data_IF_693982340649
#
_entry.id   IF_693982340649
#
_cell.length_a   1.000
_cell.length_b   1.000
_cell.length_c   1.000
_cell.angle_alpha   90.00
_cell.angle_beta   90.00
_cell.angle_gamma   90.00
#
_symmetry.space_group_name_H-M   'P 1'
#
loop_
_entity.id
_entity.type
_entity.pdbx_description
1 polymer ?
#
# COMPACT_ATOMS: atom_id res chain seq x y z
N UNK A 1 12.40 -40.92 -51.20
CA UNK A 1 11.85 -40.21 -49.74
C UNK A 1 12.03 -41.17 -48.29
N UNK A 2 12.91 -40.84 -47.17
CA UNK A 2 12.99 -41.31 -46.20
C UNK A 2 11.65 -41.68 -44.94
N UNK A 3 11.51 -42.83 -45.47
CA UNK A 3 10.43 -43.25 -44.39
C UNK A 3 10.63 -43.30 -42.60
N UNK A 4 10.33 -42.30 -42.00
CA UNK A 4 10.77 -42.44 -40.91
C UNK A 4 9.48 -43.61 -39.74
N UNK A 5 10.29 -44.17 -39.15
CA UNK A 5 9.83 -45.13 -37.78
C UNK A 5 8.60 -44.84 -37.44
N UNK A 6 7.96 -45.62 -37.57
CA UNK A 6 6.10 -45.79 -36.49
C UNK A 6 5.97 -44.50 -35.40
N UNK A 7 7.22 -45.30 -34.49
CA UNK A 7 7.56 -44.41 -33.23
C UNK A 7 7.28 -43.04 -33.54
N UNK A 8 8.24 -42.13 -34.22
CA UNK A 8 8.01 -41.23 -34.67
C UNK A 8 7.06 -40.22 -35.10
N UNK A 9 6.20 -41.13 -35.14
CA UNK A 9 4.46 -40.11 -35.94
C UNK A 9 3.75 -40.76 -34.78
N UNK A 10 4.01 -41.79 -33.36
CA UNK A 10 3.05 -41.75 -32.19
C UNK A 10 3.65 -40.60 -31.68
N UNK A 11 5.38 -40.43 -31.60
CA UNK A 11 5.19 -39.44 -30.20
C UNK A 11 4.71 -38.45 -30.90
N UNK A 12 4.77 -37.53 -32.13
CA UNK A 12 3.98 -36.73 -32.46
C UNK A 12 2.59 -36.39 -32.10
N UNK A 13 1.63 -37.56 -32.30
CA UNK A 13 0.35 -37.47 -32.14
C UNK A 13 0.44 -37.95 -30.57
N UNK A 14 1.51 -38.02 -29.75
CA UNK A 14 1.35 -38.25 -28.47
C UNK A 14 1.61 -36.27 -27.55
N UNK A 15 2.65 -35.56 -28.65
CA UNK A 15 2.81 -34.68 -27.92
C UNK A 15 1.50 -33.13 -28.53
N UNK A 16 1.22 -33.89 -29.65
CA UNK A 16 0.12 -33.40 -30.04
C UNK A 16 -1.50 -33.10 -29.28
N UNK A 17 -1.34 -34.34 -28.29
CA UNK A 17 -2.50 -34.88 -27.92
C UNK A 17 -2.40 -34.30 -26.49
N UNK A 18 -1.19 -34.23 -25.82
CA UNK A 18 -0.35 -33.43 -24.41
C UNK A 18 -0.87 -31.92 -25.06
N UNK A 19 -0.64 -31.26 -26.06
CA UNK A 19 -0.57 -29.94 -26.31
C UNK A 19 -2.24 -29.54 -26.35
N UNK A 20 -2.95 -30.17 -26.42
CA UNK A 20 -4.18 -29.84 -26.71
C UNK A 20 -5.07 -30.22 -25.59
N UNK A 21 -4.82 -31.24 -24.48
CA UNK A 21 -5.15 -31.39 -23.61
C UNK A 21 -4.80 -30.37 -22.60
N UNK A 22 -3.87 -29.84 -22.47
CA UNK A 22 -3.11 -28.66 -21.79
C UNK A 22 -4.14 -27.09 -22.32
N UNK A 23 -4.13 -26.96 -23.51
CA UNK A 23 -5.00 -25.98 -24.28
C UNK A 23 -6.63 -26.06 -23.74
N UNK A 24 -7.41 -26.93 -23.87
CA UNK A 24 -8.75 -26.94 -23.73
C UNK A 24 -9.37 -26.43 -22.00
N UNK A 25 -8.29 -25.98 -21.14
CA UNK A 25 -8.49 -24.90 -19.78
C UNK A 25 -9.21 -23.59 -20.86
N UNK A 26 -8.73 -22.99 -21.65
CA UNK A 26 -8.81 -21.68 -22.29
C UNK A 26 -9.82 -21.58 -23.23
N UNK A 27 -10.90 -22.85 -23.16
CA UNK A 27 -11.86 -23.00 -23.79
C UNK A 27 -13.23 -22.30 -22.85
N UNK A 28 -13.02 -22.64 -21.39
CA UNK A 28 -13.52 -22.60 -20.39
C UNK A 28 -13.85 -20.97 -19.91
N UNK A 29 -14.62 -20.08 -20.35
CA UNK A 29 -15.04 -19.01 -19.85
C UNK A 29 -15.05 -18.51 -18.39
N UNK A 30 -14.10 -18.10 -17.49
CA UNK A 30 -14.72 -17.93 -16.21
C UNK A 30 -16.12 -16.97 -15.77
N UNK A 31 -16.59 -17.53 -15.10
CA UNK A 31 -17.99 -17.02 -14.63
C UNK A 31 -17.64 -15.76 -13.99
N UNK A 32 -18.54 -14.61 -13.76
CA UNK A 32 -18.52 -13.63 -12.55
C UNK A 32 -18.72 -13.86 -11.14
N UNK A 33 -17.97 -13.96 -10.36
CA UNK A 33 -18.21 -13.91 -8.94
C UNK A 33 -18.27 -13.23 -7.72
N UNK A 34 -18.34 -13.35 -6.99
CA UNK A 34 -17.97 -12.54 -5.41
C UNK A 34 -17.32 -13.16 -4.61
N UNK A 35 -15.83 -13.29 -4.17
CA UNK A 35 -15.37 -13.66 -3.04
C UNK A 35 -15.90 -12.74 -1.89
N UNK A 36 -15.94 -13.71 -0.78
CA UNK A 36 -16.57 -12.66 0.83
C UNK A 36 -15.22 -13.85 1.64
N UNK A 37 -14.31 -13.15 2.24
CA UNK A 37 -13.26 -13.23 3.35
C UNK A 37 -13.19 -13.09 4.26
N UNK A 38 -12.73 -13.00 5.36
CA UNK A 38 -12.43 -12.57 6.69
C UNK A 38 -11.36 -11.39 6.55
N UNK A 39 -11.28 -10.31 6.81
CA UNK A 39 -10.05 -9.30 7.00
C UNK A 39 -8.70 -9.88 7.84
N UNK A 40 -9.01 -10.64 8.71
CA UNK A 40 -8.14 -11.15 9.54
C UNK A 40 -7.46 -12.55 8.80
N UNK A 41 -5.67 -12.48 8.54
CA UNK A 41 -5.66 -13.62 7.83
C UNK A 41 -5.55 -14.91 8.43
N UNK A 42 -5.60 -14.92 9.65
CA UNK A 42 -6.06 -15.88 11.00
C UNK A 42 -6.95 -16.69 10.84
N UNK A 43 -8.02 -15.87 10.04
CA UNK A 43 -9.17 -16.57 10.43
C UNK A 43 -9.75 -17.06 8.92
N UNK A 44 -9.96 -18.25 8.39
CA UNK A 44 -10.21 -19.05 7.57
C UNK A 44 -12.00 -19.00 7.35
N UNK A 45 -12.60 -18.70 6.21
CA UNK A 45 -13.88 -18.57 5.73
C UNK A 45 -14.35 -20.14 6.25
N UNK A 46 -15.07 -20.23 7.34
CA UNK A 46 -16.43 -21.25 7.95
C UNK A 46 -18.05 -21.13 7.41
N UNK A 47 -17.72 -22.27 7.70
CA UNK A 47 -19.68 -23.19 7.57
C UNK A 47 -20.64 -21.79 7.67
N UNK A 48 -20.19 -21.61 8.41
CA UNK A 48 -21.29 -20.07 9.23
C UNK A 48 -21.30 -18.90 8.42
N UNK A 49 -20.14 -18.69 7.86
CA UNK A 49 -19.93 -16.65 7.02
C UNK A 49 -20.46 -17.69 5.37
N UNK A 50 -20.35 -19.15 5.09
CA UNK A 50 -20.89 -19.33 3.83
C UNK A 50 -22.81 -19.75 3.92
N UNK A 51 -22.95 -19.78 5.18
CA UNK A 51 -24.62 -19.73 5.31
C UNK A 51 -25.09 -18.69 5.42
N UNK A 52 -24.93 -17.42 5.97
CA UNK A 52 -24.82 -15.89 6.22
C UNK A 52 -24.80 -15.52 4.91
N UNK A 53 -24.12 -15.69 3.89
CA UNK A 53 -23.81 -15.28 2.29
C UNK A 53 -24.82 -15.98 1.77
N UNK A 54 -25.39 -17.14 2.30
CA UNK A 54 -26.49 -17.89 1.21
C UNK A 54 -27.66 -17.29 1.47
N UNK A 55 -27.86 -17.15 2.70
CA UNK A 55 -29.19 -16.19 3.65
C UNK A 55 -29.54 -15.01 2.70
N UNK A 56 -28.50 -14.34 2.91
CA UNK A 56 -28.36 -13.02 2.20
C UNK A 56 -28.60 -12.92 0.94
N UNK A 57 -28.26 -13.76 -0.14
CA UNK A 57 -28.26 -13.65 -1.41
C UNK A 57 -29.17 -14.57 -1.94
N UNK A 58 -30.08 -15.58 -1.31
CA UNK A 58 -31.41 -15.96 -1.47
C UNK A 58 -32.58 -15.53 -1.30
N UNK A 59 -32.20 -14.14 -0.96
CA UNK A 59 -33.26 -12.58 -0.42
C UNK A 59 -33.66 -12.19 -2.08
N UNK A 60 -32.63 -12.64 -2.60
CA UNK A 60 -32.78 -11.62 -4.51
C UNK A 60 -33.09 -13.37 -5.41
N UNK A 61 -34.15 -12.94 -5.99
CA UNK A 61 -34.17 -13.70 -7.45
C UNK A 61 -33.36 -13.69 -8.53
N UNK A 62 -32.03 -14.39 -8.05
CA UNK A 62 -30.99 -14.26 -8.92
C UNK A 62 -30.29 -15.50 -9.13
N UNK A 63 -29.51 -15.92 -10.78
CA UNK A 63 -29.07 -17.42 -10.42
C UNK A 63 -27.69 -17.06 -9.70
N UNK A 64 -27.81 -18.38 -8.69
CA UNK A 64 -26.62 -17.74 -7.70
C UNK A 64 -25.81 -19.42 -7.27
N UNK A 65 -24.51 -19.72 -6.99
CA UNK A 65 -23.47 -20.77 -6.32
C UNK A 65 -22.90 -20.29 -5.54
N UNK A 66 -23.53 -20.49 -4.74
CA UNK A 66 -22.60 -20.32 -2.96
C UNK A 66 -21.80 -21.36 -3.29
N UNK A 67 -20.37 -21.30 -3.13
CA UNK A 67 -19.39 -22.57 -2.89
C UNK A 67 -18.48 -21.95 -1.98
N UNK A 68 -17.75 -22.92 -0.80
CA UNK A 68 -16.68 -22.67 0.48
C UNK A 68 -15.73 -23.21 -0.51
N UNK A 69 -14.41 -22.61 -0.38
CA UNK A 69 -13.31 -22.62 -0.68
C UNK A 69 -12.37 -22.50 0.10
N UNK A 70 -11.19 -23.10 0.69
CA UNK A 70 -10.43 -23.38 1.49
C UNK A 70 -10.14 -21.89 2.70
N UNK A 71 -10.44 -20.33 2.24
CA UNK A 71 -10.09 -19.36 2.75
C UNK A 71 -10.90 -18.20 2.56
N UNK A 72 -11.96 -18.53 1.72
CA UNK A 72 -13.46 -17.96 1.16
C UNK A 72 -14.35 -18.52 1.24
N UNK A 73 -15.38 -17.89 0.57
CA UNK A 73 -17.00 -18.08 -0.04
C UNK A 73 -16.72 -17.36 -1.29
N UNK A 74 -17.22 -18.40 -1.97
CA UNK A 74 -17.08 -17.57 -3.64
C UNK A 74 -18.86 -17.64 -4.12
N UNK A 75 -19.15 -16.66 -4.44
CA UNK A 75 -21.05 -16.59 -5.21
C UNK A 75 -20.80 -16.48 -6.11
N UNK A 76 -21.23 -17.21 -7.24
CA UNK A 76 -21.14 -17.72 -8.81
C UNK A 76 -22.30 -16.70 -9.48
N UNK A 77 -22.15 -16.17 -10.16
CA UNK A 77 -23.11 -15.81 -10.36
C UNK A 77 -23.10 -15.53 -12.35
N UNK A 78 -24.07 -15.58 -13.18
CA UNK A 78 -24.44 -15.38 -14.54
C UNK A 78 -23.75 -13.94 -15.33
N UNK A 79 -23.65 -12.92 -14.68
CA UNK A 79 -23.64 -11.23 -15.84
C UNK A 79 -22.88 -10.50 -14.01
N UNK A 80 -22.10 -9.70 -15.11
CA UNK A 80 -21.47 -8.82 -14.21
C UNK A 80 -22.18 -8.04 -13.74
N UNK A 81 -23.60 -7.69 -14.15
CA UNK A 81 -24.48 -6.78 -13.42
C UNK A 81 -25.29 -7.43 -11.76
N UNK A 82 -25.39 -8.77 -12.04
CA UNK A 82 -25.61 -9.80 -11.14
C UNK A 82 -24.42 -9.77 -9.60
N UNK A 83 -23.68 -9.37 -10.59
CA UNK A 83 -22.53 -9.67 -9.70
C UNK A 83 -22.15 -8.57 -8.82
N UNK A 84 -22.56 -6.88 -9.06
CA UNK A 84 -22.40 -5.62 -8.84
C UNK A 84 -23.59 -5.96 -7.50
N UNK A 85 -24.98 -6.22 -8.10
CA UNK A 85 -26.24 -6.33 -7.57
C UNK A 85 -25.74 -7.48 -5.96
N UNK A 86 -24.88 -8.54 -6.12
CA UNK A 86 -24.51 -9.33 -5.11
C UNK A 86 -23.25 -8.32 -3.79
N UNK A 87 -22.25 -7.90 -5.08
CA UNK A 87 -21.68 -7.19 -3.94
C UNK A 87 -21.79 -6.00 -3.17
N UNK A 88 -22.90 -5.50 -3.69
CA UNK A 88 -23.40 -4.27 -2.58
C UNK A 88 -24.33 -4.84 -1.98
N UNK A 89 -25.62 -5.62 -2.24
CA UNK A 89 -26.30 -6.32 -1.10
C UNK A 89 -25.72 -7.24 -0.06
N UNK A 90 -24.25 -7.81 -0.26
CA UNK A 90 -23.63 -8.64 1.33
C UNK A 90 -22.63 -7.25 1.92
N UNK A 91 -22.46 -6.20 1.23
CA UNK A 91 -21.87 -4.84 1.52
C UNK A 91 -22.71 -4.55 2.54
N UNK A 92 -24.40 -4.36 2.28
CA UNK A 92 -25.15 -3.50 2.94
C UNK A 92 -25.34 -4.54 4.17
N UNK A 93 -25.33 -5.66 3.92
CA UNK A 93 -25.94 -6.79 5.70
C UNK A 93 -24.72 -7.68 6.26
N UNK A 94 -23.48 -7.70 5.35
CA UNK A 94 -22.31 -8.10 6.39
C UNK A 94 -21.75 -7.15 7.06
N UNK A 95 -20.83 -7.93 7.81
CA UNK A 95 -20.22 -6.61 8.90
C UNK A 95 -18.60 -6.29 8.58
N UNK A 96 -18.56 -5.66 8.71
CA UNK A 96 -16.88 -4.60 8.72
C UNK A 96 -15.65 -5.86 8.62
N UNK A 97 -15.97 -6.87 9.51
CA UNK A 97 -14.73 -7.76 9.86
C UNK A 97 -14.84 -8.39 8.24
N UNK A 98 -15.42 -8.60 7.23
CA UNK A 98 -15.49 -9.47 5.88
C UNK A 98 -14.82 -8.44 4.89
N UNK A 99 -13.80 -9.01 3.59
CA UNK A 99 -13.84 -8.26 2.78
C UNK A 99 -14.28 -8.68 1.40
N UNK A 100 -15.30 -8.09 0.99
CA UNK A 100 -16.00 -8.59 -0.25
C UNK A 100 -15.31 -7.95 -1.22
N UNK A 101 -15.12 -9.12 -2.49
CA UNK A 101 -14.18 -8.74 -3.90
C UNK A 101 -14.72 -9.15 -5.06
N UNK A 102 -14.79 -8.71 -6.24
CA UNK A 102 -15.23 -9.39 -7.55
C UNK A 102 -14.41 -9.71 -8.07
N UNK A 103 -14.29 -10.86 -8.21
CA UNK A 103 -13.78 -12.32 -8.38
C UNK A 103 -14.68 -12.86 -10.20
N UNK A 104 -13.30 -13.90 -11.02
CA UNK A 104 -13.99 -14.49 -11.60
C UNK A 104 -13.43 -16.36 -11.90
N UNK A 105 -14.95 -16.52 -11.26
CA UNK A 105 -14.71 -17.78 -10.83
C UNK A 105 -14.52 -18.95 -12.03
N UNK A 106 -13.67 -19.93 -11.94
CA UNK A 106 -12.93 -20.61 -13.08
C UNK A 106 -13.87 -21.86 -12.98
N UNK A 107 -14.14 -21.79 -14.15
CA UNK A 107 -15.30 -23.04 -15.23
C UNK A 107 -14.67 -24.01 -15.53
N UNK A 108 -13.60 -24.30 -15.23
CA UNK A 108 -12.90 -25.62 -15.85
C UNK A 108 -13.22 -26.48 -14.89
N UNK A 109 -12.98 -28.01 -15.75
CA UNK A 109 -13.64 -29.24 -15.15
C UNK A 109 -12.37 -29.31 -13.96
N UNK A 110 -12.78 -30.21 -12.79
CA UNK A 110 -11.97 -30.38 -12.03
C UNK A 110 -10.80 -31.87 -12.07
N UNK A 111 -11.06 -32.62 -13.44
CA UNK A 111 -10.32 -33.50 -13.87
C UNK A 111 -9.35 -32.58 -14.79
N UNK A 112 -9.81 -31.84 -15.25
CA UNK A 112 -8.35 -30.52 -15.70
C UNK A 112 -7.48 -30.27 -14.77
N UNK A 113 -7.96 -29.43 -14.11
CA UNK A 113 -7.29 -28.77 -12.54
C UNK A 113 -5.94 -29.86 -11.67
N UNK A 114 -6.92 -31.37 -12.02
CA UNK A 114 -6.29 -32.35 -10.81
C UNK A 114 -4.88 -32.16 -11.75
N UNK A 115 -4.84 -32.82 -12.83
CA UNK A 115 -4.06 -32.89 -13.48
C UNK A 115 -2.80 -31.41 -13.84
N UNK A 116 -3.11 -30.68 -13.52
CA UNK A 116 -2.34 -29.18 -13.28
C UNK A 116 -2.62 -28.28 -15.01
N UNK A 117 -3.64 -28.94 -15.92
CA UNK A 117 -4.12 -28.39 -16.46
C UNK A 117 -4.92 -26.91 -16.84
N UNK A 118 -3.92 -25.80 -15.96
CA UNK A 118 -4.97 -24.44 -15.49
C UNK A 118 -5.19 -23.85 -16.67
N UNK A 119 -6.48 -22.71 -16.80
CA UNK A 119 -6.60 -21.94 -17.98
C UNK A 119 -5.07 -20.60 -17.60
N UNK A 120 -5.16 -20.37 -19.23
CA UNK A 120 -4.11 -19.05 -18.91
C UNK A 120 -4.33 -18.13 -18.32
N UNK A 121 -3.27 -17.10 -17.51
CA UNK A 121 -3.31 -16.39 -16.55
C UNK A 121 -3.77 -15.14 -17.63
N UNK A 122 -4.32 -14.60 -18.01
CA UNK A 122 -4.66 -13.40 -18.91
C UNK A 122 -4.18 -12.10 -18.09
N UNK A 123 -3.40 -11.41 -19.10
CA UNK A 123 -3.13 -10.24 -18.07
C UNK A 123 -4.10 -8.77 -19.07
N UNK A 124 -3.54 -8.09 -18.31
CA UNK A 124 -4.74 -6.53 -18.08
C UNK A 124 -4.93 -5.93 -19.50
N UNK A 125 -4.05 -6.64 -20.93
CA UNK A 125 -4.31 -6.55 -21.99
C UNK A 125 -5.70 -7.49 -22.20
N UNK A 126 -5.84 -8.19 -22.31
CA UNK A 126 -7.02 -9.19 -22.47
C UNK A 126 -8.29 -9.02 -21.70
N UNK A 127 -7.82 -9.20 -20.39
CA UNK A 127 -9.13 -8.87 -18.99
C UNK A 127 -9.74 -7.35 -19.08
N UNK A 128 -8.98 -6.44 -19.85
CA UNK A 128 -8.96 -4.90 -19.21
C UNK A 128 -8.78 -5.08 -17.56
N UNK A 129 -8.96 -3.72 -17.27
CA UNK A 129 -8.76 -3.17 -16.00
C UNK A 129 -8.00 -1.79 -15.74
N UNK A 130 -7.16 -1.96 -14.76
CA UNK A 130 -6.66 -0.71 -14.09
C UNK A 130 -5.45 -0.37 -14.48
N UNK A 131 -4.71 0.58 -14.93
CA UNK A 131 -3.08 0.80 -14.98
C UNK A 131 -2.71 2.20 -14.38
N UNK A 132 -2.53 2.04 -13.05
CA UNK A 132 -1.64 3.21 -12.12
C UNK A 132 -0.51 3.34 -12.37
N UNK A 133 0.44 4.53 -12.81
CA UNK A 133 1.55 5.22 -12.67
C UNK A 133 1.35 5.94 -11.96
N UNK A 134 1.74 5.26 -10.57
CA UNK A 134 1.97 6.60 -9.27
C UNK A 134 3.92 7.28 -9.50
N UNK A 135 3.81 8.27 -9.35
CA UNK A 135 4.91 9.02 -8.50
C UNK A 135 5.38 9.14 -6.98
N UNK A 136 6.28 8.25 -6.21
CA UNK A 136 6.63 8.89 -5.14
C UNK A 136 6.79 10.32 -4.72
N UNK A 137 6.60 11.10 -3.77
CA UNK A 137 6.86 12.73 -3.72
C UNK A 137 7.89 12.17 -2.07
N UNK A 138 9.25 12.00 -3.33
CA UNK A 138 10.64 11.54 -2.23
C UNK A 138 10.96 13.14 -1.99
N UNK A 139 10.73 14.24 -2.26
CA UNK A 139 11.15 15.56 -1.73
C UNK A 139 10.79 16.13 -0.62
N UNK A 140 9.05 15.60 -0.47
CA UNK A 140 8.61 15.84 0.95
C UNK A 140 9.19 14.77 2.28
N UNK A 141 9.58 13.61 1.51
CA UNK A 141 10.15 12.39 2.36
C UNK A 141 11.72 12.97 2.70
N UNK A 142 12.15 13.20 2.14
CA UNK A 142 13.34 13.85 2.19
C UNK A 142 12.86 14.93 3.72
N UNK A 143 12.55 16.31 3.30
CA UNK A 143 12.32 17.32 4.53
C UNK A 143 11.62 16.75 5.52
N UNK A 144 10.54 15.78 5.90
CA UNK A 144 9.82 15.43 7.00
C UNK A 144 11.23 14.94 7.61
N UNK A 145 12.26 14.13 6.95
CA UNK A 145 13.30 13.45 7.52
C UNK A 145 14.53 14.31 8.16
N UNK A 146 14.37 15.79 7.19
CA UNK A 146 15.15 16.58 7.72
C UNK A 146 14.54 17.82 8.83
N UNK A 147 13.28 17.49 8.72
CA UNK A 147 12.36 18.42 10.14
C UNK A 147 12.90 17.29 11.52
N UNK A 148 12.16 16.29 11.42
CA UNK A 148 13.13 15.54 13.05
C UNK A 148 14.32 15.47 13.21
N UNK A 149 15.00 15.43 12.11
CA UNK A 149 16.64 15.66 12.42
C UNK A 149 16.82 16.85 13.24
N UNK A 150 15.87 18.02 12.45
CA UNK A 150 16.50 19.63 13.28
C UNK A 150 15.41 19.08 14.44
N UNK A 151 14.43 18.47 15.29
CA UNK A 151 13.96 18.46 16.32
C UNK A 151 14.76 17.83 16.82
N UNK A 152 15.75 16.79 16.57
CA UNK A 152 16.37 16.18 17.74
C UNK A 152 17.77 16.80 18.09
N UNK A 153 18.78 17.38 16.91
CA UNK A 153 19.28 18.60 17.02
C UNK A 153 19.12 19.64 18.07
N UNK A 154 17.60 19.95 18.03
CA UNK A 154 17.59 20.62 19.24
C UNK A 154 17.51 20.51 20.55
N UNK A 155 16.60 19.32 20.80
CA UNK A 155 16.56 18.62 22.05
C UNK A 155 18.32 18.49 21.94
N UNK A 156 19.06 17.47 22.13
CA UNK A 156 20.35 17.76 22.28
C UNK A 156 21.77 18.76 21.98
N UNK A 157 21.46 20.11 21.45
CA UNK A 157 22.02 21.05 21.62
C UNK A 157 21.60 21.56 23.12
N UNK A 158 20.27 21.20 23.41
CA UNK A 158 19.71 22.27 25.08
C UNK A 158 20.73 20.80 25.55
N UNK A 159 20.78 19.73 25.84
CA UNK A 159 21.65 18.73 26.89
C UNK A 159 22.78 19.13 26.65
N UNK A 160 23.38 19.61 25.89
CA UNK A 160 25.06 19.39 25.84
C UNK A 160 25.45 21.40 25.63
N UNK A 161 24.10 21.94 25.98
CA UNK A 161 24.12 23.55 26.25
C UNK A 161 24.75 24.27 25.36
N UNK A 162 24.33 23.50 23.95
CA UNK A 162 25.01 24.30 22.63
C UNK A 162 24.07 25.19 22.58
N UNK A 163 24.05 26.87 22.74
CA UNK A 163 23.56 27.90 22.45
C UNK A 163 23.37 28.27 20.75
N UNK A 164 22.18 27.89 20.37
CA UNK A 164 21.75 28.41 19.19
C UNK A 164 21.06 29.53 18.56
N UNK A 165 20.43 30.84 17.93
CA UNK A 165 19.89 32.06 17.92
C UNK A 165 18.56 31.62 16.79
N UNK A 166 19.11 30.49 15.30
CA UNK A 166 18.11 29.97 14.53
C UNK A 166 18.50 28.60 14.18
N UNK A 167 17.52 27.95 14.08
CA UNK A 167 17.96 26.70 13.65
C UNK A 167 16.40 26.35 12.64
N UNK A 168 16.10 26.42 10.61
CA UNK A 168 15.52 26.27 10.18
C UNK A 168 15.99 24.97 9.06
N UNK A 169 15.11 24.21 8.67
CA UNK A 169 14.99 23.38 7.21
C UNK A 169 14.50 24.67 6.87
N UNK A 170 15.81 24.83 5.11
CA UNK A 170 15.33 25.02 3.87
C UNK A 170 14.88 24.65 3.09
N UNK A 171 14.27 25.49 1.94
CA UNK A 171 13.54 24.98 1.06
C UNK A 171 14.58 23.90 0.16
N UNK A 172 15.76 23.68 -0.20
CA UNK A 172 16.78 22.78 -0.52
C UNK A 172 16.56 21.32 0.18
N UNK A 173 15.76 21.56 1.59
CA UNK A 173 16.11 20.33 2.47
C UNK A 173 17.60 20.28 3.39
N UNK A 174 18.57 22.00 2.96
CA UNK A 174 19.29 21.21 3.91
C UNK A 174 19.06 22.13 5.22
N UNK A 175 19.47 21.33 6.06
CA UNK A 175 19.44 22.80 7.97
C UNK A 175 20.40 23.79 8.03
N UNK A 176 20.00 24.57 8.02
CA UNK A 176 20.36 25.82 8.43
C UNK A 176 20.31 26.64 10.05
N UNK A 177 21.45 26.13 10.58
CA UNK A 177 22.11 26.62 11.91
C UNK A 177 22.66 27.90 12.27
N UNK A 178 22.27 28.38 13.18
CA UNK A 178 23.06 29.86 13.71
C UNK A 178 23.22 30.00 14.84
N UNK A 179 24.72 29.99 15.03
CA UNK A 179 24.86 30.44 17.17
C UNK A 179 25.11 31.42 17.31
N UNK A 180 25.68 32.02 18.37
CA UNK A 180 25.22 33.07 19.33
C UNK A 180 26.80 33.20 19.35
N UNK A 181 27.70 32.42 19.11
CA UNK A 181 29.69 32.43 19.31
C UNK A 181 30.31 31.93 18.39
N UNK A 182 31.43 31.76 18.16
CA UNK A 182 32.20 31.21 16.92
C UNK A 182 32.27 29.86 18.42
N UNK A 183 32.78 29.98 19.55
CA UNK A 183 32.48 28.66 20.15
C UNK A 183 31.75 27.53 20.22
N UNK A 184 30.57 28.28 20.10
CA UNK A 184 29.33 27.13 20.01
C UNK A 184 29.03 26.54 19.36
N UNK A 185 29.29 27.27 17.85
CA UNK A 185 29.29 26.83 16.20
C UNK A 185 30.59 25.74 16.72
N UNK A 186 31.91 25.86 16.90
CA UNK A 186 32.84 25.13 16.73
C UNK A 186 32.22 23.73 17.72
N UNK A 187 31.87 24.04 18.98
CA UNK A 187 31.04 22.86 19.70
C UNK A 187 30.33 21.95 18.95
N UNK A 188 29.16 22.51 18.39
CA UNK A 188 28.46 21.98 17.66
C UNK A 188 28.53 21.88 16.32
N UNK A 189 29.77 21.74 15.32
CA UNK A 189 30.07 21.39 14.64
C UNK A 189 30.94 19.88 15.13
N UNK A 190 31.78 19.78 15.76
CA UNK A 190 32.53 18.53 16.39
C UNK A 190 31.12 17.72 17.13
N UNK A 191 30.67 18.57 17.54
CA UNK A 191 28.98 17.32 17.90
C UNK A 191 28.40 16.42 16.82
N UNK A 192 27.98 17.52 15.73
CA UNK A 192 27.37 17.15 14.23
C UNK A 192 28.32 15.97 13.82
N UNK A 193 30.05 16.42 13.17
CA UNK A 193 30.60 15.41 13.16
C UNK A 193 30.79 14.24 13.75
N UNK A 194 30.41 13.99 15.03
CA UNK A 194 30.82 12.57 16.02
C UNK A 194 29.31 11.86 15.76
N UNK A 195 28.52 12.64 15.47
CA UNK A 195 26.97 11.95 16.39
C UNK A 195 25.86 11.91 14.90
N UNK A 196 26.63 12.78 13.73
CA UNK A 196 25.08 12.74 12.48
C UNK A 196 26.17 12.37 11.11
N UNK A 197 26.32 11.31 10.96
CA UNK A 197 27.27 10.43 9.79
C UNK A 197 26.56 10.92 8.46
N UNK A 198 25.29 11.15 8.31
CA UNK A 198 24.55 11.14 7.18
C UNK A 198 24.59 12.56 6.51
N UNK A 199 25.63 13.67 7.06
CA UNK A 199 25.20 14.64 6.45
C UNK A 199 26.91 14.84 5.38
N UNK A 200 27.20 15.56 4.31
CA UNK A 200 28.09 15.60 3.80
C UNK A 200 29.43 16.82 4.84
N UNK A 201 30.47 16.01 5.10
CA UNK A 201 31.90 16.58 5.81
C UNK A 201 32.93 17.20 4.26
N UNK A 202 33.58 18.68 4.67
CA UNK A 202 33.03 19.71 6.07
C UNK A 202 32.13 19.83 5.70
N UNK A 203 31.22 20.41 6.87
CA UNK A 203 30.04 21.28 6.94
C UNK A 203 30.60 22.63 6.59
N UNK A 204 29.59 23.14 5.90
CA UNK A 204 29.48 24.62 5.46
C UNK A 204 29.54 25.46 6.35
N UNK A 205 30.55 26.53 6.73
CA UNK A 205 30.41 27.05 7.62
C UNK A 205 30.40 28.99 6.77
N UNK A 206 29.77 29.88 7.55
CA UNK A 206 29.25 31.37 7.12
C UNK A 206 30.30 32.02 8.08
N UNK A 207 30.48 33.03 7.58
CA UNK A 207 30.98 34.52 8.47
C UNK A 207 30.35 34.78 9.31
N UNK A 208 28.68 34.91 9.99
CA UNK A 208 27.79 34.92 10.38
C UNK A 208 27.90 33.88 11.51
N UNK A 209 28.90 32.77 11.89
CA UNK A 209 28.73 31.75 13.32
C UNK A 209 27.79 30.88 12.60
N UNK A 210 27.36 30.75 11.38
CA UNK A 210 25.95 29.82 10.10
C UNK A 210 27.32 28.38 10.16
N UNK A 211 25.98 26.72 10.61
CA UNK A 211 26.60 26.35 9.78
C UNK A 211 25.71 25.52 9.18
N UNK A 212 25.61 25.41 7.56
CA UNK A 212 24.67 24.42 6.77
C UNK A 212 25.27 23.14 6.52
N UNK A 213 24.07 22.48 6.99
CA UNK A 213 24.10 20.60 7.05
C UNK A 213 23.10 20.52 6.09
N UNK A 214 23.75 19.65 4.65
CA UNK A 214 23.40 19.32 3.69
C UNK A 214 23.91 17.84 3.73
N UNK A 215 22.75 16.62 3.36
CA UNK A 215 22.76 15.20 2.90
C UNK A 215 23.72 14.75 2.16
N UNK A 216 24.19 13.43 2.53
CA UNK A 216 24.92 13.23 1.71
C UNK A 216 24.06 12.61 0.33
N UNK A 217 24.82 12.30 -0.56
CA UNK A 217 24.41 12.01 -1.90
C UNK A 217 23.63 9.89 -1.54
N UNK A 218 24.39 9.72 -0.53
CA UNK A 218 24.20 8.15 -0.84
C UNK A 218 22.57 7.99 0.67
N UNK A 219 22.89 8.94 1.38
CA UNK A 219 21.53 9.53 2.69
C UNK A 219 20.54 9.63 1.71
N UNK A 220 20.62 10.71 0.69
CA UNK A 220 19.58 11.21 0.02
C UNK A 220 18.77 9.65 -0.62
N UNK A 221 19.44 9.19 -1.61
CA UNK A 221 19.34 7.81 -2.36
C UNK A 221 18.42 6.52 -1.15
N UNK A 222 18.85 6.50 -0.34
CA UNK A 222 18.16 5.72 0.94
C UNK A 222 17.26 6.01 1.32
N UNK A 223 16.74 7.45 1.41
CA UNK A 223 15.69 7.72 2.30
C UNK A 223 14.46 7.49 0.74
N UNK A 224 15.00 7.73 -0.10
CA UNK A 224 14.28 7.99 -1.72
C UNK A 224 13.74 6.10 -1.59
N UNK A 225 15.15 5.33 -1.36
CA UNK A 225 14.14 3.92 -1.58
C UNK A 225 13.53 3.91 -0.20
N UNK A 226 13.92 4.05 0.98
CA UNK A 226 13.15 3.80 2.14
C UNK A 226 11.40 4.09 1.84
N UNK A 227 11.38 5.03 1.25
CA UNK A 227 9.69 5.93 1.30
C UNK A 227 9.26 5.16 0.34
N UNK A 228 10.07 4.46 -0.99
CA UNK A 228 9.59 3.77 -1.97
C UNK A 228 8.95 2.58 -1.58
N UNK A 229 9.86 2.00 -0.75
CA UNK A 229 9.02 0.21 -0.09
C UNK A 229 8.30 0.32 0.73
N UNK A 230 8.43 1.95 1.67
CA UNK A 230 6.94 2.05 2.40
C UNK A 230 5.92 1.99 1.75
N UNK A 231 5.87 2.75 0.80
CA UNK A 231 4.72 3.09 -0.24
C UNK A 231 4.79 1.91 -1.26
N UNK A 232 5.55 1.18 -1.76
CA UNK A 232 4.84 -0.64 -2.01
C UNK A 232 4.28 -1.11 -1.29
N UNK A 233 4.44 -1.22 0.12
CA UNK A 233 3.49 -1.83 0.87
C UNK A 233 2.48 -1.54 1.66
N UNK A 234 2.79 -0.08 1.92
CA UNK A 234 1.09 0.47 1.80
C UNK A 234 0.47 -0.03 0.63
N UNK A 235 0.74 0.27 -0.58
CA UNK A 235 0.02 0.20 -1.80
C UNK A 235 -0.42 -1.40 -2.42
N UNK A 236 0.32 -2.37 -1.59
CA UNK A 236 0.18 -3.79 -1.68
C UNK A 236 -1.26 -4.54 -0.37
N UNK A 237 -0.64 -3.38 0.40
CA UNK A 237 -2.09 -3.85 1.27
C UNK A 237 -3.43 -3.45 1.20
N UNK A 238 -3.26 -2.31 0.47
CA UNK A 238 -4.32 -1.32 0.11
C UNK A 238 -5.60 -2.09 -1.15
N UNK A 239 -4.70 -3.02 -2.17
CA UNK A 239 -4.79 -3.71 -3.14
C UNK A 239 -5.17 -5.00 -2.72
N UNK A 240 -4.66 -5.75 -1.54
CA UNK A 240 -5.25 -6.70 -1.06
C UNK A 240 -6.70 -6.73 -0.25
N UNK A 241 -7.29 -5.41 0.02
CA UNK A 241 -8.30 -4.95 0.59
C UNK A 241 -9.56 -4.58 -0.53
N UNK A 242 -8.64 -4.59 -1.73
CA UNK A 242 -9.48 -4.31 -2.67
C UNK A 242 -10.29 -5.82 -3.94
N UNK A 243 -9.20 -6.90 -2.81
CA UNK A 243 -9.88 -8.14 -3.50
C UNK A 243 -9.84 -8.56 -4.66
N UNK A 244 -8.88 -7.86 -5.41
CA UNK A 244 -8.08 -8.32 -6.86
C UNK A 244 -7.38 -9.21 -6.86
N UNK A 245 -7.97 -10.01 -7.41
CA UNK A 245 -7.05 -11.59 -8.13
C UNK A 245 -5.86 -11.12 -9.28
N UNK A 246 -5.35 -11.33 -8.86
CA UNK A 246 -3.18 -11.17 -9.12
C UNK A 246 -2.84 -9.54 -9.26
N UNK A 247 -3.47 -8.88 -8.62
CA UNK A 247 -2.90 -7.63 -8.76
C UNK A 247 -1.64 -7.65 -9.22
N UNK A 248 -0.98 -6.39 -9.95
CA UNK A 248 0.64 -6.19 -9.34
C UNK A 248 1.02 -4.70 -9.25
N UNK A 249 1.91 -5.18 -8.16
CA UNK A 249 3.04 -3.88 -7.55
C UNK A 249 3.97 -3.70 -7.42
N UNK A 250 4.73 -2.80 -8.42
CA UNK A 250 6.24 -2.66 -8.43
C UNK A 250 6.41 -1.71 -8.65
N UNK A 251 7.79 -1.76 -8.67
CA UNK A 251 8.92 -0.55 -8.72
C UNK A 251 9.06 -0.08 -10.15
N UNK A 252 8.96 0.91 -10.74
CA UNK A 252 9.50 1.39 -12.17
C UNK A 252 10.59 2.52 -11.94
N UNK A 253 11.75 2.19 -12.06
CA UNK A 253 12.35 3.08 -12.04
C UNK A 253 13.21 3.47 -10.52
N UNK A 254 13.16 4.77 -10.45
CA UNK A 254 13.89 5.32 -8.90
C UNK A 254 12.60 5.83 -8.15
N UNK A 255 11.74 6.70 -8.43
CA UNK A 255 10.65 6.87 -7.76
C UNK A 255 9.25 6.50 -8.28
N UNK A 256 9.05 5.76 -8.99
CA UNK A 256 7.46 5.74 -9.48
C UNK A 256 7.59 4.12 -9.01
N UNK A 257 6.18 4.11 -8.96
CA UNK A 257 5.23 2.46 -8.82
C UNK A 257 4.40 2.40 -9.84
N UNK A 258 4.21 0.96 -10.44
CA UNK A 258 3.37 0.71 -11.51
C UNK A 258 2.02 -0.39 -10.56
N UNK A 259 1.19 0.31 -10.35
CA UNK A 259 -0.12 -0.63 -10.16
C UNK A 259 -1.45 -1.44 -11.36
N UNK A 260 -1.25 -2.30 -11.00
CA UNK A 260 -1.96 -3.04 -12.10
C UNK A 260 -3.01 -4.13 -11.76
N UNK A 261 -4.33 -3.96 -11.57
CA UNK A 261 -5.54 -4.12 -11.08
C UNK A 261 -6.39 -4.78 -12.56
N UNK A 262 -6.07 -5.80 -12.54
CA UNK A 262 -7.12 -6.90 -13.50
C UNK A 262 -7.89 -6.57 -13.61
N UNK A 263 -9.23 -6.82 -13.86
CA UNK A 263 -10.94 -7.02 -13.84
C UNK A 263 -11.64 -6.44 -13.26
N UNK A 264 -10.58 -4.93 -12.52
CA UNK A 264 -11.51 -3.64 -12.15
C UNK A 264 -12.05 -3.03 -13.29
N UNK A 265 -13.73 -2.33 -13.29
CA UNK A 265 -14.11 -1.88 -14.13
C UNK A 265 -14.35 -0.22 -13.40
N UNK A 266 -14.44 0.04 -12.42
CA UNK A 266 -14.52 1.30 -11.63
C UNK A 266 -13.10 1.86 -11.49
N UNK A 267 -12.74 2.78 -12.42
CA UNK A 267 -11.25 3.40 -12.11
C UNK A 267 -11.59 4.42 -10.95
N UNK A 268 -12.57 4.66 -10.48
CA UNK A 268 -12.57 5.97 -10.03
C UNK A 268 -12.59 5.28 -8.38
N UNK A 269 -13.34 4.49 -8.08
CA UNK A 269 -13.52 3.49 -6.46
C UNK A 269 -11.98 3.28 -6.53
N UNK A 270 -11.22 2.41 -7.29
CA UNK A 270 -10.04 2.16 -7.44
C UNK A 270 -9.14 3.28 -6.89
N UNK A 271 -8.92 4.45 -7.41
CA UNK A 271 -8.29 5.71 -7.18
C UNK A 271 -8.17 6.18 -5.92
N UNK A 272 -9.57 6.37 -5.47
CA UNK A 272 -10.34 7.16 -4.11
C UNK A 272 -9.41 6.12 -3.25
N UNK A 273 -9.66 4.31 -3.37
CA UNK A 273 -8.68 3.78 -2.59
C UNK A 273 -7.31 3.77 -1.88
N UNK A 274 -6.87 3.57 -3.59
CA UNK A 274 -5.15 3.67 -3.41
C UNK A 274 -4.72 5.53 -3.14
N UNK A 275 -5.66 6.56 -3.70
CA UNK A 275 -5.43 7.67 -2.87
C UNK A 275 -5.71 7.96 -1.44
N UNK A 276 -5.73 7.28 -0.75
CA UNK A 276 -6.40 7.57 0.73
C UNK A 276 -4.96 8.38 1.19
N UNK A 277 -4.55 9.29 1.64
CA UNK A 277 -3.76 9.86 2.50
C UNK A 277 -3.83 9.83 3.51
N UNK A 278 -3.89 8.95 4.74
CA UNK A 278 -3.75 9.53 6.15
C UNK A 278 -2.74 9.37 6.74
N UNK A 279 -2.00 9.89 7.61
CA UNK A 279 -1.18 10.28 8.56
C UNK A 279 -1.69 9.75 9.74
N UNK A 280 -1.11 9.21 10.61
CA UNK A 280 -1.41 9.07 12.26
C UNK A 280 -0.28 9.77 12.91
N UNK A 281 -0.91 11.13 13.68
CA UNK A 281 -0.13 11.47 14.76
C UNK A 281 -0.48 11.38 15.84
N UNK A 282 -0.15 10.99 16.70
CA UNK A 282 -0.53 10.79 18.47
C UNK A 282 0.31 12.30 18.57
N UNK A 283 -0.52 13.17 19.52
CA UNK A 283 -0.60 14.44 20.43
C UNK A 283 -0.57 14.05 21.76
N UNK A 284 -0.39 14.86 22.90
CA UNK A 284 -0.67 14.66 23.77
C UNK A 284 -2.24 16.17 24.45
N UNK A 285 -2.98 15.10 25.04
CA UNK A 285 -4.39 16.35 25.28
C UNK A 285 -3.51 17.34 26.03
N UNK A 286 -3.89 18.76 25.81
CA UNK A 286 -3.36 19.55 25.95
C UNK A 286 -3.89 20.21 27.48
N UNK A 287 -3.12 20.15 28.47
CA UNK A 287 -3.57 20.39 30.21
C UNK A 287 -4.54 22.25 30.00
N UNK A 288 -4.88 22.41 30.85
CA UNK A 288 -5.59 23.88 31.15
C UNK A 288 -4.58 25.01 30.81
N UNK A 289 -3.57 24.73 31.45
CA UNK A 289 -2.33 25.49 31.26
C UNK A 289 -1.99 25.79 30.17
N UNK A 290 -1.99 25.34 29.16
CA UNK A 290 -0.92 25.11 27.60
C UNK A 290 -1.81 26.52 27.08
N UNK A 291 -0.36 26.93 26.55
CA UNK A 291 -0.99 28.30 26.03
C UNK A 291 -1.75 27.83 24.59
N UNK A 292 -2.44 28.96 24.19
CA UNK A 292 -3.40 29.05 23.14
C UNK A 292 -2.48 28.52 21.78
N UNK A 293 -1.85 28.99 21.55
CA UNK A 293 -0.68 28.92 20.66
C UNK A 293 -0.01 27.82 19.89
N UNK A 294 -0.27 27.10 21.76
CA UNK A 294 0.50 25.51 20.96
C UNK A 294 -0.53 24.55 21.55
N UNK A 295 -2.01 24.58 20.79
CA UNK A 295 -3.10 23.49 21.26
C UNK A 295 -3.87 23.97 19.92
N UNK A 296 -4.38 23.24 18.86
CA UNK A 296 -4.93 22.51 18.06
C UNK A 296 -6.44 21.98 18.52
N UNK A 297 -7.56 22.33 17.97
CA UNK A 297 -8.81 21.89 18.72
C UNK A 297 -9.41 20.97 17.27
N UNK A 298 -9.80 19.70 18.26
CA UNK A 298 -10.02 18.23 16.60
C UNK A 298 -11.26 18.04 17.15
N UNK A 299 -12.63 18.09 16.35
CA UNK A 299 -13.93 17.42 16.28
C UNK A 299 -13.47 15.95 16.58
N UNK A 300 -14.28 15.17 17.60
CA UNK A 300 -14.59 13.99 17.62
C UNK A 300 -15.48 13.30 16.17
N UNK A 301 -14.58 11.94 16.08
CA UNK A 301 -15.24 11.47 14.73
C UNK A 301 -16.34 10.99 14.38
N UNK A 302 -17.58 11.26 15.40
CA UNK A 302 -18.77 11.26 15.85
C UNK A 302 -19.49 11.97 16.02
N UNK A 303 -18.84 13.44 16.16
CA UNK A 303 -19.57 15.05 16.37
C UNK A 303 -20.35 15.06 17.55
N UNK A 304 -20.13 13.83 18.37
CA UNK A 304 -20.68 13.80 20.06
C UNK A 304 -19.60 14.25 21.10
N UNK A 305 -19.61 15.35 21.50
CA UNK A 305 -19.17 15.99 22.39
C UNK A 305 -18.54 17.22 22.27
N UNK A 306 -17.77 17.84 23.13
CA UNK A 306 -16.43 19.10 23.55
C UNK A 306 -15.59 18.25 22.85
N UNK A 307 -14.54 19.44 21.31
CA UNK A 307 -13.42 19.24 20.75
C UNK A 307 -12.81 18.68 21.56
N UNK A 308 -11.52 17.85 21.55
CA UNK A 308 -10.62 17.49 22.33
C UNK A 308 -9.06 18.69 21.89
N UNK A 309 -8.84 19.28 22.65
CA UNK A 309 -7.44 20.65 22.46
C UNK A 309 -6.57 19.38 22.65
N UNK A 310 -5.82 19.51 21.62
CA UNK A 310 -4.18 18.69 21.35
C UNK A 310 -2.96 19.51 21.60
N UNK A 311 -2.05 19.15 22.20
CA UNK A 311 -0.81 19.95 21.67
C UNK A 311 -0.61 19.63 20.22
N UNK A 312 0.30 20.92 19.80
CA UNK A 312 0.43 21.37 18.37
C UNK A 312 1.61 20.22 18.21
N UNK A 313 2.24 19.65 19.14
CA UNK A 313 3.63 19.00 19.04
C UNK A 313 3.06 17.80 18.71
N UNK A 314 3.73 16.67 17.60
CA UNK A 314 3.88 15.57 17.16
C UNK A 314 4.59 14.52 18.47
N UNK A 315 4.18 13.95 19.11
CA UNK A 315 4.88 12.80 19.55
C UNK A 315 5.26 11.53 19.00
N UNK A 316 4.64 11.34 18.38
CA UNK A 316 4.83 9.67 17.73
C UNK A 316 4.23 9.86 16.44
N UNK A 317 4.78 10.21 15.35
CA UNK A 317 4.36 10.10 13.86
C UNK A 317 4.10 8.11 13.40
N UNK A 318 2.76 8.00 12.72
CA UNK A 318 2.82 6.87 12.43
C UNK A 318 2.79 7.26 10.74
N UNK A 319 4.15 6.54 10.16
CA UNK A 319 4.56 6.21 8.83
C UNK A 319 3.80 5.28 8.18
#
# INVERSE_FOLDING_TARGET
MKRYGLWKYLLILLVLGFGVVYSLPNLYAPDPAVQVSYTSSSQTADGFLADNVREIVAQQDLVTKVELENDYVLVRTDTYQNQLIIKDLLSANLTNDVVIALNLAPTTPRWLMDIGANPMKLGLDLRGGVHFLMQVDTETAIKNRQDGTLQDLRIRFREEKIRYSQAVVQDDSSIYLKFNSLQAQEDAEDYIKDNYTQFNLPLITDTDNGLLLSLSEAEIDQIESDAIDQNLTTLRNRVNELGVSEPIVQRQGKKRIVVQLPGIQDTAEAKNILGKTATLEFHLEAQMDTPRSRKTSYPYRNGRGAPAFLQDSIILGGD
#
